data_IF_014027926856
#
_entry.id   IF_014027926856
#
_cell.length_a   1.000
_cell.length_b   1.000
_cell.length_c   1.000
_cell.angle_alpha   90.00
_cell.angle_beta   90.00
_cell.angle_gamma   90.00
#
_symmetry.space_group_name_H-M   'P 1'
#
loop_
_entity.id
_entity.type
_entity.pdbx_description
1 polymer ?
#
# COMPACT_ATOMS: atom_id res chain seq x y z
N UNK A 1 6.21 0.41 -5.28
CA UNK A 1 7.35 1.35 -5.51
C UNK A 1 7.91 1.49 -6.71
N UNK A 2 7.85 2.16 -7.32
CA UNK A 2 7.15 2.25 -8.60
C UNK A 2 9.13 2.41 -9.73
N UNK A 3 8.89 1.62 -10.65
CA UNK A 3 10.07 0.77 -12.16
C UNK A 3 10.83 2.41 -11.90
N UNK A 4 10.87 3.44 -12.27
CA UNK A 4 11.39 4.90 -12.44
C UNK A 4 12.28 5.22 -11.36
N UNK A 5 11.38 5.14 -10.26
CA UNK A 5 11.79 5.71 -8.85
C UNK A 5 13.06 4.73 -8.26
N UNK A 6 12.93 2.76 -8.44
CA UNK A 6 13.09 2.10 -8.21
C UNK A 6 14.50 2.34 -9.08
N UNK A 7 14.47 1.81 -10.47
CA UNK A 7 15.64 2.27 -11.23
C UNK A 7 16.80 3.18 -11.24
N UNK A 8 15.91 4.41 -10.75
CA UNK A 8 16.88 5.82 -10.28
C UNK A 8 17.95 5.31 -8.64
N UNK A 9 16.84 4.69 -7.69
CA UNK A 9 17.54 4.33 -6.77
C UNK A 9 18.91 3.39 -6.70
N UNK A 10 18.58 2.26 -7.70
CA UNK A 10 19.59 1.32 -7.78
C UNK A 10 20.77 1.66 -8.26
N UNK A 11 20.61 2.57 -9.78
CA UNK A 11 21.60 2.65 -10.16
C UNK A 11 22.23 4.01 -10.03
N UNK A 12 21.57 5.15 -9.20
CA UNK A 12 22.06 6.17 -8.95
C UNK A 12 23.13 6.60 -8.10
N UNK A 13 22.37 5.41 -7.12
CA UNK A 13 23.47 4.89 -5.41
C UNK A 13 25.13 4.54 -5.93
N UNK A 14 24.85 3.68 -6.58
CA UNK A 14 26.18 3.34 -7.11
C UNK A 14 27.14 4.42 -7.39
N UNK A 15 26.78 5.10 -8.47
CA UNK A 15 27.07 6.31 -9.56
C UNK A 15 27.58 7.22 -8.18
N UNK A 16 26.56 7.40 -7.24
CA UNK A 16 27.03 8.82 -6.34
C UNK A 16 28.31 8.63 -5.44
N UNK A 17 27.93 6.93 -5.13
CA UNK A 17 28.88 6.48 -4.29
C UNK A 17 30.52 6.65 -4.71
N UNK A 18 30.67 6.57 -5.95
CA UNK A 18 31.83 6.31 -6.64
C UNK A 18 32.49 7.78 -7.39
N UNK A 19 31.36 8.73 -7.62
CA UNK A 19 31.64 10.46 -7.32
C UNK A 19 32.21 10.84 -6.14
N UNK A 20 31.73 10.56 -4.95
CA UNK A 20 32.04 10.98 -3.80
C UNK A 20 33.31 10.30 -3.18
N UNK A 21 33.77 9.22 -3.60
CA UNK A 21 34.94 8.41 -3.42
C UNK A 21 35.95 9.30 -3.88
N UNK A 22 35.72 9.28 -5.60
CA UNK A 22 36.88 9.96 -6.25
C UNK A 22 36.90 11.26 -5.82
N UNK A 23 35.71 11.90 -5.40
CA UNK A 23 36.13 13.29 -4.19
C UNK A 23 36.95 13.09 -3.44
N UNK A 24 36.83 12.04 -2.39
CA UNK A 24 37.32 12.22 -1.57
C UNK A 24 38.72 11.49 -1.49
N UNK A 25 39.51 10.66 -2.75
CA UNK A 25 40.68 10.19 -2.97
C UNK A 25 41.14 11.61 -3.79
N UNK A 26 40.73 12.35 -4.06
CA UNK A 26 41.16 13.71 -4.59
C UNK A 26 41.87 14.91 -3.48
N UNK A 27 41.01 14.68 -2.23
CA UNK A 27 41.62 15.78 -1.08
C UNK A 27 43.29 15.69 -0.96
N UNK A 28 44.00 16.48 -1.08
CA UNK A 28 44.96 16.68 -0.98
C UNK A 28 44.97 16.58 1.11
N UNK A 29 45.93 15.30 1.34
CA UNK A 29 45.96 14.98 2.73
C UNK A 29 46.83 16.14 3.57
N UNK A 30 47.59 17.20 2.92
CA UNK A 30 47.87 17.84 3.63
C UNK A 30 47.27 19.20 3.97
N UNK A 31 45.87 19.50 3.24
CA UNK A 31 45.04 20.66 3.19
C UNK A 31 44.63 20.26 5.14
N UNK A 32 44.76 21.62 6.03
CA UNK A 32 44.39 21.79 7.17
C UNK A 32 42.78 22.07 6.96
N UNK A 33 42.46 22.14 5.83
CA UNK A 33 40.70 22.63 6.16
C UNK A 33 39.80 22.41 4.56
N UNK A 34 39.89 21.15 4.96
CA UNK A 34 39.21 20.53 3.52
C UNK A 34 37.48 20.89 3.03
N UNK A 35 37.05 22.08 4.22
CA UNK A 35 35.62 22.25 4.04
C UNK A 35 35.22 22.16 2.95
N UNK A 36 35.66 22.75 1.47
CA UNK A 36 35.46 23.01 0.02
C UNK A 36 35.51 21.36 -0.05
N UNK A 37 35.82 20.46 0.13
CA UNK A 37 36.08 18.92 -0.78
C UNK A 37 34.38 18.49 0.27
N UNK A 38 34.12 18.70 1.62
CA UNK A 38 32.98 18.25 2.20
C UNK A 38 32.10 18.85 1.66
N UNK A 39 31.61 20.13 1.61
CA UNK A 39 30.77 21.06 0.84
C UNK A 39 29.96 20.18 -0.46
N UNK A 40 31.13 19.80 -1.35
CA UNK A 40 30.91 19.30 -2.68
C UNK A 40 30.77 17.52 -1.96
N UNK A 41 30.88 17.02 -1.26
CA UNK A 41 30.70 15.78 -0.97
C UNK A 41 29.41 15.56 -0.85
N UNK A 42 28.76 16.61 0.03
CA UNK A 42 27.23 17.36 0.64
C UNK A 42 26.24 17.63 -0.38
N UNK A 43 27.09 18.21 -1.26
CA UNK A 43 26.20 18.94 -2.77
C UNK A 43 25.80 17.56 -3.62
N UNK A 44 26.73 16.78 -3.56
CA UNK A 44 26.64 15.14 -4.38
C UNK A 44 25.61 14.53 -4.30
N UNK A 45 25.76 14.51 -2.85
CA UNK A 45 24.69 13.59 -1.81
C UNK A 45 23.16 14.17 -1.98
N UNK A 46 23.44 15.34 -1.73
CA UNK A 46 22.08 16.72 -1.12
C UNK A 46 21.34 16.81 -2.95
N UNK A 47 22.18 16.48 -4.07
CA UNK A 47 21.13 16.64 -5.16
C UNK A 47 20.69 15.12 -5.79
N UNK A 48 20.95 14.24 -5.50
CA UNK A 48 20.85 13.05 -5.54
C UNK A 48 19.85 12.37 -4.79
N UNK A 49 19.58 12.90 -3.47
CA UNK A 49 18.29 12.48 -2.51
C UNK A 49 17.40 13.43 -2.78
N UNK A 50 17.67 14.78 -3.47
CA UNK A 50 16.67 15.61 -3.91
C UNK A 50 16.02 15.45 -4.94
N UNK A 51 16.51 14.90 -6.12
CA UNK A 51 16.37 14.09 -7.31
C UNK A 51 15.24 12.72 -6.49
N UNK A 52 15.76 12.29 -6.13
CA UNK A 52 15.35 10.46 -5.65
C UNK A 52 13.83 11.17 -5.19
N UNK A 53 13.92 12.14 -4.06
CA UNK A 53 12.42 12.37 -3.63
C UNK A 53 11.77 13.00 -4.49
N UNK A 54 12.66 14.06 -5.50
CA UNK A 54 11.28 14.58 -6.63
C UNK A 54 10.66 13.66 -7.98
N UNK A 55 11.75 12.91 -7.94
CA UNK A 55 10.88 11.48 -9.06
C UNK A 55 9.74 10.74 -8.06
N UNK A 56 10.06 10.48 -6.98
CA UNK A 56 9.26 9.70 -6.12
C UNK A 56 7.63 10.21 -5.68
N UNK A 57 7.95 11.90 -5.81
CA UNK A 57 6.78 12.34 -5.46
C UNK A 57 6.11 12.30 -6.71
N UNK A 58 6.55 12.65 -8.25
CA UNK A 58 5.86 12.71 -9.22
C UNK A 58 5.54 11.27 -9.58
N UNK A 59 6.27 10.20 -9.20
CA UNK A 59 5.49 8.61 -9.38
C UNK A 59 4.23 8.59 -8.47
N UNK A 60 4.35 9.19 -7.16
CA UNK A 60 3.28 8.70 -6.50
C UNK A 60 1.81 9.77 -7.25
N UNK A 61 2.23 10.88 -7.64
CA UNK A 61 1.00 11.89 -8.13
C UNK A 61 0.48 11.57 -9.44
N UNK A 62 1.61 10.51 -10.33
CA UNK A 62 1.35 10.11 -11.48
C UNK A 62 0.19 8.46 -11.07
N UNK A 63 0.83 7.66 -9.95
CA UNK A 63 0.21 6.58 -9.81
C UNK A 63 -1.23 6.99 -8.90
N UNK A 64 -1.54 8.32 -8.38
CA UNK A 64 -3.41 8.64 -7.47
C UNK A 64 -3.60 8.83 -8.93
N UNK A 65 -3.17 9.57 -10.45
CA UNK A 65 -3.94 10.21 -11.53
C UNK A 65 -4.38 9.02 -12.12
N UNK A 66 -3.61 8.32 -12.04
CA UNK A 66 -3.97 6.83 -13.52
C UNK A 66 -5.00 5.94 -12.96
N UNK A 67 -4.75 5.67 -11.22
CA UNK A 67 -5.35 4.66 -10.57
C UNK A 67 -6.76 5.76 -9.46
N UNK A 68 -7.18 6.50 -10.05
CA UNK A 68 -8.33 7.08 -9.33
C UNK A 68 -10.00 6.82 -10.47
N UNK A 69 -9.78 6.52 -11.35
CA UNK A 69 -11.26 6.91 -12.01
C UNK A 69 -11.14 5.27 -12.92
N UNK A 70 -12.10 4.45 -12.99
CA UNK A 70 -12.53 3.17 -13.70
C UNK A 70 -12.61 3.81 -15.43
N UNK A 71 -12.19 3.01 -16.23
CA UNK A 71 -12.55 3.06 -17.70
C UNK A 71 -13.78 2.59 -18.08
N UNK A 72 -14.31 1.48 -17.28
CA UNK A 72 -14.91 0.78 -17.76
C UNK A 72 -16.68 1.46 -16.06
N UNK A 73 -17.94 0.74 -16.90
CA UNK A 73 -18.68 1.53 -16.00
C UNK A 73 -18.62 -0.03 -15.08
N UNK A 74 -19.70 0.82 -13.92
CA UNK A 74 -20.07 -0.22 -12.45
C UNK A 74 -20.63 -1.00 -12.98
N UNK A 75 -20.59 -2.47 -12.22
CA UNK A 75 -21.03 -3.48 -12.58
C UNK A 75 -20.64 -4.27 -14.01
N UNK A 76 -20.10 -3.72 -15.04
CA UNK A 76 -19.14 -4.45 -15.59
C UNK A 76 -18.73 -5.76 -15.70
N UNK A 77 -19.31 -6.94 -16.37
CA UNK A 77 -18.60 -8.39 -16.15
C UNK A 77 -17.44 -8.06 -16.73
N UNK A 78 -16.35 -9.09 -15.86
CA UNK A 78 -15.13 -9.04 -16.24
C UNK A 78 -14.96 -10.25 -16.35
N UNK A 79 -13.69 -11.21 -16.97
CA UNK A 79 -13.66 -12.63 -17.29
C UNK A 79 -12.85 -13.09 -16.45
N UNK A 80 -11.26 -12.06 -15.83
CA UNK A 80 -10.36 -12.32 -15.15
C UNK A 80 -9.93 -11.19 -14.17
N UNK A 81 -9.97 -11.07 -12.64
CA UNK A 81 -9.73 -10.04 -12.01
C UNK A 81 -7.88 -9.45 -12.10
N UNK A 82 -7.26 -10.31 -12.13
CA UNK A 82 -5.43 -10.48 -12.68
C UNK A 82 -5.47 -9.87 -13.74
N UNK A 83 -6.57 -9.67 -14.76
CA UNK A 83 -5.85 -8.86 -16.60
C UNK A 83 -6.41 -7.43 -16.21
N UNK A 84 -7.12 -7.11 -14.91
CA UNK A 84 -7.70 -5.53 -15.27
C UNK A 84 -7.04 -4.73 -14.41
N UNK A 85 -6.76 -3.41 -14.78
CA UNK A 85 -6.31 -2.41 -13.43
C UNK A 85 -7.27 -2.57 -12.04
N UNK A 86 -6.55 -2.18 -11.19
CA UNK A 86 -7.41 -2.22 -9.63
C UNK A 86 -9.41 -1.27 -9.82
N UNK A 87 -8.63 0.14 -10.32
CA UNK A 87 -9.90 0.68 -10.50
C UNK A 87 -10.85 0.21 -11.52
N UNK A 88 -11.24 -0.85 -12.55
CA UNK A 88 -11.84 -1.17 -13.56
C UNK A 88 -12.35 -2.15 -12.48
N UNK A 89 -11.28 -3.23 -11.62
CA UNK A 89 -11.98 -4.45 -10.88
C UNK A 89 -12.66 -3.55 -9.54
N UNK A 90 -12.88 -2.38 -8.96
CA UNK A 90 -13.49 -1.77 -7.94
C UNK A 90 -14.66 -1.53 -8.82
N UNK A 91 -14.41 -1.15 -9.55
CA UNK A 91 -15.83 -0.41 -10.57
C UNK A 91 -16.39 -2.16 -11.18
N UNK A 92 -16.01 -3.14 -11.99
CA UNK A 92 -16.95 -4.21 -12.00
C UNK A 92 -17.83 -5.01 -10.67
N UNK A 93 -17.13 -4.87 -9.78
CA UNK A 93 -17.31 -5.04 -7.94
C UNK A 93 -17.79 -4.38 -7.90
N UNK A 94 -18.64 -3.01 -8.35
CA UNK A 94 -19.49 -2.10 -7.79
C UNK A 94 -21.26 -2.65 -7.47
N UNK A 95 -21.47 -2.70 -6.24
CA UNK A 95 -23.53 -2.83 -6.90
C UNK A 95 -24.07 -1.51 -6.91
N UNK A 96 -23.26 -0.46 -6.89
CA UNK A 96 -24.59 0.91 -6.32
C UNK A 96 -23.43 1.77 -7.86
N UNK A 97 -24.02 3.22 -7.74
CA UNK A 97 -23.27 4.08 -9.03
C UNK A 97 -21.92 4.34 -8.03
N UNK A 98 -21.00 4.90 -8.62
CA UNK A 98 -19.64 5.42 -8.17
C UNK A 98 -19.83 6.90 -8.41
N UNK A 99 -19.59 7.51 -7.65
CA UNK A 99 -19.84 8.71 -7.60
C UNK A 99 -18.05 9.38 -7.71
N UNK A 100 -18.44 11.04 -7.71
CA UNK A 100 -17.29 11.64 -7.90
C UNK A 100 -16.51 11.48 -6.64
N UNK A 101 -17.33 11.29 -4.92
CA UNK A 101 -16.32 11.13 -3.78
C UNK A 101 -16.11 10.03 -3.65
N UNK A 102 -16.89 8.71 -3.74
CA UNK A 102 -15.75 7.68 -4.13
C UNK A 102 -14.76 7.62 -5.11
N UNK A 103 -14.70 8.22 -6.05
CA UNK A 103 -13.34 8.30 -6.69
C UNK A 103 -12.43 8.69 -6.10
N UNK A 104 -12.84 10.12 -5.45
CA UNK A 104 -11.93 11.05 -4.90
C UNK A 104 -11.38 9.99 -3.07
N UNK A 105 -12.00 9.86 -3.01
CA UNK A 105 -12.12 8.68 -1.29
C UNK A 105 -11.07 7.58 -1.34
N UNK A 106 -11.22 6.73 -2.79
CA UNK A 106 -10.35 6.26 -3.42
C UNK A 106 -8.91 6.40 -3.34
N UNK A 107 -8.99 7.74 -4.40
CA UNK A 107 -7.53 8.22 -4.80
C UNK A 107 -6.54 8.72 -3.11
N UNK A 108 -7.73 8.97 -1.98
CA UNK A 108 -7.29 9.53 -0.75
C UNK A 108 -7.04 8.42 -0.35
N UNK A 109 -7.15 7.30 -0.77
CA UNK A 109 -6.16 6.38 0.29
C UNK A 109 -4.70 6.63 -0.26
N UNK A 110 -4.35 6.91 -0.71
CA UNK A 110 -2.45 7.87 -0.91
C UNK A 110 -2.47 8.67 -0.35
N UNK A 111 -3.10 9.61 0.31
CA UNK A 111 -3.04 10.95 0.87
C UNK A 111 -2.26 10.24 2.19
N UNK A 112 -2.09 9.54 3.17
CA UNK A 112 -1.38 9.04 3.95
C UNK A 112 0.27 9.14 3.47
N UNK A 113 0.43 8.65 2.28
CA UNK A 113 1.76 8.71 1.58
C UNK A 113 2.19 9.50 0.82
N UNK A 114 1.28 10.50 0.78
CA UNK A 114 1.88 12.15 0.23
C UNK A 114 1.96 12.93 1.27
N UNK A 115 1.80 12.84 2.49
CA UNK A 115 1.83 13.35 3.88
C UNK A 115 3.04 12.85 4.59
N UNK A 116 3.15 11.41 4.70
CA UNK A 116 4.29 11.26 4.99
C UNK A 116 5.62 11.91 3.98
N UNK A 117 5.67 11.90 2.62
CA UNK A 117 6.75 12.15 1.35
C UNK A 117 6.95 13.79 1.71
N UNK A 118 5.79 14.87 2.07
CA UNK A 118 6.17 15.85 2.69
C UNK A 118 7.06 16.26 3.96
N UNK A 119 6.92 15.40 4.55
CA UNK A 119 7.85 15.18 6.12
C UNK A 119 9.15 14.54 5.94
N UNK A 120 9.35 13.96 5.51
CA UNK A 120 10.36 13.82 4.27
C UNK A 120 11.49 14.65 3.98
N UNK A 121 10.74 15.36 2.77
CA UNK A 121 11.23 16.50 2.86
C UNK A 121 11.73 17.83 3.48
N UNK A 122 10.67 17.95 4.60
CA UNK A 122 10.86 19.00 5.72
C UNK A 122 12.55 18.20 6.19
N UNK A 123 12.07 17.07 6.75
CA UNK A 123 13.40 16.36 7.53
C UNK A 123 14.45 16.26 6.74
N UNK A 124 14.84 16.05 5.54
CA UNK A 124 16.10 16.18 4.61
C UNK A 124 16.19 17.60 4.54
N UNK A 125 15.45 18.61 4.24
CA UNK A 125 16.19 20.23 3.98
C UNK A 125 16.72 20.69 5.28
N UNK A 126 16.37 19.83 6.66
CA UNK A 126 16.68 20.36 7.79
C UNK A 126 18.14 20.01 7.84
N UNK A 127 18.08 18.36 7.38
CA UNK A 127 19.31 17.79 7.46
C UNK A 127 20.55 18.50 6.56
N UNK A 128 20.05 18.67 5.33
CA UNK A 128 21.08 19.37 4.43
C UNK A 128 21.30 20.96 4.74
N UNK A 129 20.81 21.89 5.47
CA UNK A 129 20.92 23.00 6.06
C UNK A 129 22.02 22.93 7.30
N UNK A 130 21.46 22.40 7.85
CA UNK A 130 22.38 22.27 9.50
C UNK A 130 23.46 21.07 9.39
N UNK A 131 23.45 20.18 8.67
CA UNK A 131 25.01 19.07 8.96
C UNK A 131 26.02 20.28 7.86
N UNK A 132 26.30 20.57 6.93
CA UNK A 132 27.34 21.44 6.62
C UNK A 132 27.29 22.84 7.26
N UNK A 133 26.38 23.63 8.27
CA UNK A 133 26.41 24.83 8.56
C UNK A 133 27.25 23.85 10.17
N UNK A 134 27.43 22.97 10.56
CA UNK A 134 28.42 22.52 11.28
C UNK A 134 29.97 22.68 10.89
N UNK A 135 30.17 22.81 10.18
CA UNK A 135 31.72 22.41 9.31
C UNK A 135 32.05 24.04 9.03
N UNK A 136 30.68 24.71 8.53
CA UNK A 136 31.23 26.15 8.18
C UNK A 136 31.25 26.86 9.92
N UNK A 137 30.21 26.66 10.43
CA UNK A 137 30.63 27.48 12.06
C UNK A 137 31.54 26.77 12.85
N UNK A 138 32.22 25.63 12.76
CA UNK A 138 33.00 25.01 13.22
C UNK A 138 32.16 24.76 14.87
N UNK A 139 30.88 24.66 14.81
CA UNK A 139 30.23 24.19 15.98
C UNK A 139 28.79 23.86 15.55
N UNK A 140 28.43 22.56 16.64
CA UNK A 140 27.37 21.76 16.86
C UNK A 140 25.98 22.53 17.62
N UNK A 141 25.96 23.98 17.27
CA UNK A 141 24.92 24.88 17.33
C UNK A 141 23.52 24.46 16.36
N UNK A 142 24.20 24.70 15.11
CA UNK A 142 23.22 24.00 13.90
C UNK A 142 22.72 22.67 13.88
N UNK A 143 23.69 21.79 14.32
CA UNK A 143 22.85 20.31 14.62
C UNK A 143 21.92 20.28 15.93
N UNK A 144 22.19 20.98 16.76
CA UNK A 144 21.06 20.80 17.82
C UNK A 144 20.40 21.48 17.78
N UNK A 145 20.16 22.58 17.17
CA UNK A 145 18.66 23.44 16.85
C UNK A 145 18.36 22.58 15.22
N UNK A 146 18.97 21.85 14.68
CA UNK A 146 18.36 21.27 13.66
C UNK A 146 17.17 19.80 14.19
N UNK A 147 18.34 18.91 14.91
CA UNK A 147 17.63 17.89 15.80
C UNK A 147 16.01 18.10 16.52
N UNK A 148 16.30 19.60 17.16
CA UNK A 148 15.49 20.18 17.72
C UNK A 148 13.56 20.41 16.70
N UNK A 149 14.67 20.86 16.09
CA UNK A 149 13.32 21.41 14.84
C UNK A 149 12.66 19.78 14.11
N UNK A 150 13.50 18.66 13.94
CA UNK A 150 13.15 17.51 13.59
C UNK A 150 12.29 16.77 14.26
N UNK A 151 12.35 17.16 15.93
CA UNK A 151 11.62 16.22 17.12
C UNK A 151 10.59 17.45 16.54
N UNK A 152 10.25 18.40 16.71
CA UNK A 152 9.12 19.70 16.76
C UNK A 152 8.26 18.75 15.78
N UNK A 153 9.02 18.62 14.55
CA UNK A 153 7.98 18.50 13.13
C UNK A 153 8.05 16.94 13.48
N UNK A 154 8.78 15.90 13.42
CA UNK A 154 7.83 14.63 14.02
C UNK A 154 6.66 14.76 15.29
N UNK A 155 6.80 15.57 16.22
CA UNK A 155 5.49 15.80 17.19
C UNK A 155 4.60 16.46 16.56
N UNK A 156 4.94 17.44 15.84
CA UNK A 156 3.57 17.65 15.39
C UNK A 156 2.83 17.08 14.31
N UNK A 157 3.92 16.19 13.80
CA UNK A 157 3.15 15.03 12.79
C UNK A 157 2.19 13.79 13.22
N UNK A 158 2.98 13.47 14.42
CA UNK A 158 2.20 12.35 15.54
C UNK A 158 1.18 12.76 16.17
N UNK A 159 0.52 14.48 16.49
CA UNK A 159 -0.15 15.03 17.39
C UNK A 159 -1.31 15.15 16.24
N UNK A 160 -0.64 15.75 14.74
CA UNK A 160 -1.29 15.87 13.28
C UNK A 160 -2.44 14.25 13.55
N UNK A 161 -1.62 12.81 13.45
CA UNK A 161 -2.33 11.91 13.29
C UNK A 161 -3.64 11.36 14.23
N UNK A 162 -2.55 11.77 15.60
CA UNK A 162 -3.76 11.48 16.89
C UNK A 162 -4.72 12.29 17.21
N UNK A 163 -4.73 13.28 16.74
CA UNK A 163 -5.42 14.76 17.38
C UNK A 163 -7.06 14.32 17.51
N UNK A 164 -6.99 14.80 18.99
CA UNK A 164 -8.49 14.95 19.96
C UNK A 164 -9.49 14.99 19.49
N UNK A 165 -9.36 15.36 17.99
CA UNK A 165 -11.02 16.01 17.35
C UNK A 165 -11.43 14.83 15.86
N UNK A 166 -10.04 13.54 15.79
CA UNK A 166 -10.81 12.92 14.46
C UNK A 166 -9.63 13.54 13.40
N UNK A 167 -8.50 13.54 13.97
CA UNK A 167 -7.11 13.61 13.59
C UNK A 167 -7.38 12.71 12.40
N UNK A 168 -6.11 13.29 10.88
CA UNK A 168 -5.67 12.41 9.72
C UNK A 168 -6.03 11.09 9.30
N UNK A 169 -6.05 10.23 10.72
CA UNK A 169 -6.28 8.86 10.66
C UNK A 169 -7.82 8.27 10.72
N UNK A 170 -8.51 9.46 11.27
CA UNK A 170 -9.67 9.22 10.94
C UNK A 170 -10.44 9.77 9.45
N UNK A 171 -10.10 10.81 8.89
CA UNK A 171 -10.16 11.23 7.33
C UNK A 171 -9.90 10.53 6.48
N UNK A 172 -8.58 9.33 6.76
CA UNK A 172 -8.56 8.27 6.19
C UNK A 172 -9.53 7.35 5.97
N UNK A 173 -9.71 7.15 7.48
CA UNK A 173 -11.18 5.63 7.52
C UNK A 173 -12.12 6.46 6.86
N UNK A 174 -12.57 7.61 7.02
CA UNK A 174 -13.77 7.98 6.33
C UNK A 174 -13.70 8.02 4.66
N UNK A 175 -12.24 8.07 4.03
CA UNK A 175 -11.85 8.13 2.71
C UNK A 175 -12.12 6.52 2.78
N UNK A 176 -11.84 5.51 3.30
CA UNK A 176 -11.96 4.27 3.35
C UNK A 176 -13.55 4.05 3.15
N UNK A 177 -14.20 4.14 3.84
CA UNK A 177 -15.57 4.07 4.11
C UNK A 177 -16.41 4.64 2.39
N UNK A 178 -16.04 5.83 2.16
CA UNK A 178 -16.53 6.70 1.29
C UNK A 178 -16.02 5.75 -0.29
N UNK A 179 -15.05 4.78 0.12
CA UNK A 179 -14.83 4.25 -1.32
C UNK A 179 -15.02 2.73 -1.09
N UNK A 180 -15.56 2.81 0.00
CA UNK A 180 -16.75 1.06 -0.22
C UNK A 180 -18.14 0.60 0.02
N UNK A 181 -18.19 2.37 -0.04
CA UNK A 181 -19.92 2.62 -0.10
C UNK A 181 -20.81 2.25 -1.70
N UNK A 182 -19.76 1.81 -3.17
CA UNK A 182 -20.31 1.90 -4.29
C UNK A 182 -20.28 -0.15 -4.43
N UNK A 183 -20.14 -0.54 -3.60
CA UNK A 183 -19.60 -1.68 -2.95
C UNK A 183 -20.69 -2.11 -2.44
N UNK A 184 -21.74 -1.49 -1.52
CA UNK A 184 -22.19 -2.01 -0.31
C UNK A 184 -22.07 -2.69 0.48
N UNK A 185 -20.27 -1.83 0.97
CA UNK A 185 -19.44 -2.18 2.21
C UNK A 185 -19.22 -1.07 2.84
N UNK A 186 -19.20 -1.28 3.90
CA UNK A 186 -18.42 -0.26 5.24
C UNK A 186 -17.42 -0.86 6.10
N UNK A 187 -16.59 -0.11 6.90
CA UNK A 187 -15.24 -0.65 7.52
C UNK A 187 -16.35 -0.49 9.26
N UNK A 188 -16.04 -1.96 9.31
CA UNK A 188 -16.76 -2.31 10.68
C UNK A 188 -15.62 -2.57 12.20
N UNK A 189 -14.72 -2.70 11.36
CA UNK A 189 -13.26 -3.05 12.53
C UNK A 189 -12.03 -2.21 11.78
N UNK A 190 -11.69 -0.80 12.87
CA UNK A 190 -10.82 -0.42 12.64
C UNK A 190 -9.04 -0.58 13.06
N UNK A 191 -7.90 -0.92 12.72
CA UNK A 191 -6.80 -0.99 13.02
C UNK A 191 -6.18 -0.32 14.03
N UNK A 192 -5.82 -0.98 14.96
CA UNK A 192 -4.82 0.60 15.94
C UNK A 192 -3.61 0.29 15.35
N UNK A 193 -2.98 2.08 15.11
CA UNK A 193 -2.08 2.04 14.88
C UNK A 193 -0.85 2.28 16.08
N UNK A 194 0.17 1.63 16.33
CA UNK A 194 0.88 2.16 17.50
C UNK A 194 2.31 2.13 17.21
N UNK A 195 2.81 2.92 18.15
CA UNK A 195 4.39 2.74 18.05
C UNK A 195 5.09 1.77 18.85
N UNK A 196 5.35 0.79 18.16
CA UNK A 196 6.41 -0.81 18.74
C UNK A 196 8.19 -0.42 18.16
N UNK A 197 8.56 -0.87 19.81
CA UNK A 197 9.48 -0.71 20.20
C UNK A 197 9.89 -2.12 19.07
N UNK A 198 11.18 -2.20 18.15
CA UNK A 198 11.82 -3.35 17.30
C UNK A 198 12.77 -3.64 18.56
N UNK A 199 12.87 -5.24 19.01
CA UNK A 199 13.89 -5.11 19.76
C UNK A 199 15.19 -6.11 18.66
N UNK A 200 14.95 -6.41 17.73
CA UNK A 200 16.03 -6.92 16.63
C UNK A 200 16.01 -5.91 15.78
N UNK A 201 17.33 -5.84 14.71
CA UNK A 201 18.55 -5.01 14.45
C UNK A 201 17.40 -4.49 12.86
N UNK A 202 17.31 -3.83 12.18
CA UNK A 202 17.48 -2.80 12.47
C UNK A 202 17.00 -2.04 13.64
N UNK A 203 17.41 -1.56 15.00
CA UNK A 203 16.45 -1.25 16.48
C UNK A 203 16.02 0.02 15.64
N UNK A 204 14.87 0.33 16.31
CA UNK A 204 14.01 1.52 16.50
C UNK A 204 12.70 1.39 17.17
N UNK A 205 11.82 2.34 16.62
CA UNK A 205 10.49 2.57 16.89
C UNK A 205 10.26 2.54 15.46
N UNK A 206 9.20 1.23 15.36
CA UNK A 206 8.49 0.84 13.78
C UNK A 206 6.86 1.25 14.38
N UNK A 207 6.36 2.00 13.40
CA UNK A 207 4.66 2.07 13.41
C UNK A 207 4.34 -0.02 13.45
N UNK A 208 3.59 0.22 14.02
CA UNK A 208 3.21 -1.21 14.32
C UNK A 208 1.68 -1.50 14.26
N UNK A 209 1.02 -2.02 13.14
CA UNK A 209 -0.67 -1.94 12.69
C UNK A 209 -0.68 -3.33 13.46
N UNK A 210 -1.78 -2.73 14.37
CA UNK A 210 -2.40 -3.98 15.87
C UNK A 210 -3.59 -4.26 15.64
N UNK A 211 -4.28 -5.00 15.28
CA UNK A 211 -5.77 -5.78 15.12
C UNK A 211 -6.11 -6.05 13.59
N UNK A 212 -7.02 -6.42 13.09
CA UNK A 212 -7.64 -6.38 11.65
C UNK A 212 -8.30 -5.31 11.57
N UNK A 213 -8.49 -5.20 10.04
CA UNK A 213 -9.44 -4.13 9.30
C UNK A 213 -10.38 -5.22 8.75
N UNK A 214 -11.39 -4.96 9.21
CA UNK A 214 -13.10 -5.57 9.24
C UNK A 214 -13.83 -4.49 7.84
N UNK A 215 -14.16 -5.12 6.91
CA UNK A 215 -15.34 -4.78 6.12
C UNK A 215 -16.58 -5.67 5.97
N UNK A 216 -17.40 -4.63 6.10
CA UNK A 216 -19.05 -5.79 6.06
C UNK A 216 -20.05 -5.25 5.32
N UNK A 217 -20.96 -5.75 4.85
CA UNK A 217 -21.93 -5.02 4.22
C UNK A 217 -22.79 -6.13 3.48
N UNK A 218 -23.67 -5.76 2.25
CA UNK A 218 -24.88 -6.30 1.49
C UNK A 218 -24.27 -6.10 0.24
N UNK A 219 -24.35 -6.94 -0.76
CA UNK A 219 -24.14 -7.42 -2.21
C UNK A 219 -24.97 -8.70 -2.59
N UNK A 220 -25.75 -7.51 -3.94
CA UNK A 220 -26.86 -8.24 -4.23
C UNK A 220 -27.67 -9.44 -3.26
N UNK A 221 -28.68 -8.55 -2.48
CA UNK A 221 -28.94 -9.29 -1.37
C UNK A 221 -28.33 -10.08 -0.21
N UNK A 222 -26.58 -10.24 -0.13
CA UNK A 222 -26.03 -11.24 0.43
C UNK A 222 -24.87 -10.65 1.25
N UNK A 223 -25.35 -10.69 2.31
CA UNK A 223 -24.41 -10.64 3.39
C UNK A 223 -22.73 -10.93 3.06
N UNK A 224 -22.01 -9.91 3.11
CA UNK A 224 -20.13 -9.93 3.03
C UNK A 224 -19.36 -9.24 3.94
N UNK A 225 -18.41 -10.32 3.96
CA UNK A 225 -17.56 -9.88 5.38
C UNK A 225 -16.08 -10.20 4.78
N UNK A 226 -15.18 -9.18 4.92
CA UNK A 226 -13.67 -8.94 4.46
C UNK A 226 -13.10 -8.96 5.82
N UNK A 227 -11.84 -9.46 5.90
CA UNK A 227 -11.20 -9.01 6.52
C UNK A 227 -10.08 -9.42 6.66
N UNK A 228 -8.91 -8.50 6.90
CA UNK A 228 -7.41 -7.92 6.57
C UNK A 228 -6.74 -8.50 8.03
N UNK A 229 -5.95 -9.29 8.18
CA UNK A 229 -4.93 -8.92 9.07
C UNK A 229 -3.19 -9.80 9.14
N UNK A 230 -2.52 -9.06 9.81
CA UNK A 230 -1.32 -9.92 8.92
C UNK A 230 -0.93 -9.66 7.59
N UNK A 231 -0.90 -11.14 6.99
CA UNK A 231 -0.34 -11.42 5.75
C UNK A 231 -1.36 -11.60 5.22
N UNK A 232 -2.67 -12.44 5.82
CA UNK A 232 -3.93 -13.02 5.32
C UNK A 232 -4.99 -11.87 4.46
N UNK A 233 -5.95 -12.12 3.82
CA UNK A 233 -7.00 -11.87 3.54
C UNK A 233 -7.91 -12.72 3.61
N UNK A 234 -9.37 -13.10 4.16
CA UNK A 234 -10.24 -13.97 3.96
C UNK A 234 -11.81 -12.90 3.50
N UNK A 235 -12.51 -13.35 2.92
CA UNK A 235 -13.74 -12.89 2.39
C UNK A 235 -14.79 -13.75 2.50
N UNK A 236 -15.75 -13.58 3.25
CA UNK A 236 -17.06 -14.36 3.79
C UNK A 236 -17.92 -13.74 2.83
N UNK A 237 -18.69 -14.89 2.51
CA UNK A 237 -19.76 -14.48 1.27
C UNK A 237 -21.37 -15.19 1.66
N UNK A 238 -21.96 -14.89 2.13
CA UNK A 238 -23.70 -15.62 2.48
C UNK A 238 -23.81 -16.25 1.39
N UNK A 239 -24.07 -17.27 1.34
CA UNK A 239 -24.43 -17.82 0.17
C UNK A 239 -25.40 -19.52 0.09
N UNK A 240 -26.51 -19.49 0.73
CA UNK A 240 -27.11 -20.18 1.20
C UNK A 240 -27.29 -21.38 0.35
N UNK A 241 -27.54 -22.22 0.29
CA UNK A 241 -27.97 -23.40 -0.33
C UNK A 241 -26.39 -24.22 -2.02
N UNK A 242 -25.44 -23.51 -1.77
CA UNK A 242 -24.05 -23.90 -2.15
C UNK A 242 -24.02 -25.04 -1.51
N UNK A 243 -23.71 -26.19 -2.43
CA UNK A 243 -23.09 -27.54 -1.75
C UNK A 243 -21.64 -27.15 -1.35
N UNK A 244 -21.76 -27.86 0.11
CA UNK A 244 -20.08 -28.07 0.55
C UNK A 244 -19.35 -28.59 -0.25
N UNK A 245 -17.65 -27.79 0.12
CA UNK A 245 -17.01 -27.89 -1.03
C UNK A 245 -15.60 -27.12 -0.19
N UNK A 246 -14.41 -27.91 -1.05
CA UNK A 246 -13.11 -27.40 -0.74
C UNK A 246 -12.21 -26.97 -2.21
N UNK A 247 -12.47 -26.40 -2.81
CA UNK A 247 -11.22 -25.40 -3.52
C UNK A 247 -9.95 -25.57 -3.29
N UNK A 248 -8.82 -25.54 -3.83
CA UNK A 248 -6.82 -24.70 -3.79
C UNK A 248 -6.32 -24.76 -4.90
N UNK A 249 -5.53 -23.62 -4.83
CA UNK A 249 -4.97 -23.06 -5.77
C UNK A 249 -3.72 -24.65 -6.25
N UNK A 250 -3.98 -24.77 -7.63
CA UNK A 250 -3.51 -25.81 -8.44
C UNK A 250 -2.87 -25.90 -9.69
N UNK A 251 -1.16 -25.63 -10.35
CA UNK A 251 -1.23 -24.91 -11.34
C UNK A 251 -1.89 -23.53 -11.97
N UNK A 252 -1.72 -22.78 -10.96
CA UNK A 252 -2.55 -21.17 -11.27
C UNK A 252 -3.94 -21.36 -11.25
N UNK A 253 -4.62 -22.42 -11.14
CA UNK A 253 -6.46 -22.12 -11.09
C UNK A 253 -6.85 -23.21 -9.57
N UNK A 254 -7.74 -22.41 -9.32
CA UNK A 254 -8.40 -22.75 -8.25
C UNK A 254 -9.59 -23.84 -8.77
N UNK A 255 -9.10 -25.38 -7.96
CA UNK A 255 -9.78 -27.04 -8.26
C UNK A 255 -10.07 -27.73 -7.15
N UNK A 256 -10.34 -28.37 -7.15
CA UNK A 256 -10.83 -29.85 -6.26
C UNK A 256 -9.13 -30.65 -6.21
N UNK A 257 -9.19 -31.12 -5.36
CA UNK A 257 -8.21 -32.20 -5.42
C UNK A 257 -8.02 -33.25 -6.02
N UNK A 258 -9.14 -33.57 -6.73
CA UNK A 258 -9.28 -34.96 -7.57
C UNK A 258 -10.42 -34.41 -9.01
N UNK A 259 -10.55 -34.86 -10.15
CA UNK A 259 -11.97 -33.79 -10.76
C UNK A 259 -13.15 -34.90 -10.14
N UNK A 260 -14.06 -34.40 -9.91
CA UNK A 260 -15.29 -34.72 -9.80
C UNK A 260 -15.23 -34.69 -7.65
N UNK A 261 -14.25 -34.31 -7.57
CA UNK A 261 -14.42 -34.14 -6.10
C UNK A 261 -15.32 -32.79 -5.05
N UNK A 262 -15.65 -32.00 -6.67
CA UNK A 262 -16.14 -30.96 -6.12
C UNK A 262 -17.89 -31.19 -6.89
N UNK A 263 -18.72 -30.27 -6.64
CA UNK A 263 -19.57 -30.69 -7.22
C UNK A 263 -20.04 -30.09 -8.52
N UNK A 264 -20.38 -30.62 -9.52
CA UNK A 264 -20.80 -30.36 -10.85
C UNK A 264 -20.45 -29.36 -11.37
N UNK A 265 -21.75 -28.57 -10.44
CA UNK A 265 -22.19 -26.72 -10.59
C UNK A 265 -20.55 -26.02 -10.61
N UNK A 266 -20.24 -26.11 -9.35
CA UNK A 266 -18.81 -25.47 -8.60
C UNK A 266 -17.90 -26.03 -9.70
N UNK A 267 -17.68 -27.24 -10.32
CA UNK A 267 -16.58 -27.91 -10.87
C UNK A 267 -16.82 -27.11 -12.36
N UNK A 268 -17.39 -26.77 -12.92
CA UNK A 268 -17.80 -26.23 -14.31
C UNK A 268 -17.68 -24.63 -13.98
N UNK A 269 -18.00 -24.33 -12.72
CA UNK A 269 -17.75 -22.76 -12.85
C UNK A 269 -16.12 -22.31 -12.78
N UNK A 270 -15.72 -23.02 -11.91
CA UNK A 270 -14.41 -22.83 -10.89
C UNK A 270 -13.34 -23.24 -13.15
N UNK A 271 -13.99 -24.22 -13.71
CA UNK A 271 -13.19 -24.59 -14.62
C UNK A 271 -13.23 -23.36 -15.85
N UNK A 272 -14.53 -22.41 -15.75
CA UNK A 272 -14.59 -21.40 -16.60
C UNK A 272 -13.23 -20.43 -16.19
N UNK A 273 -12.87 -20.16 -15.18
CA UNK A 273 -12.14 -19.31 -14.42
C UNK A 273 -10.56 -18.98 -14.76
N UNK A 274 -10.33 -18.18 -15.57
CA UNK A 274 -8.99 -18.39 -16.14
C UNK A 274 -7.75 -18.76 -14.95
N UNK A 275 -6.63 -19.56 -15.50
CA UNK A 275 -5.52 -19.75 -14.50
C UNK A 275 -4.60 -18.41 -14.80
N UNK A 276 -3.93 -18.19 -13.28
CA UNK A 276 -3.52 -17.40 -13.05
C UNK A 276 -2.29 -17.50 -12.41
N UNK A 277 -0.91 -17.30 -12.49
CA UNK A 277 0.02 -17.31 -11.23
C UNK A 277 -0.60 -16.56 -9.70
N UNK A 278 -0.99 -15.15 -9.98
CA UNK A 278 -1.46 -14.09 -8.90
C UNK A 278 -2.98 -15.01 -8.13
N UNK A 279 -3.27 -16.47 -8.49
CA UNK A 279 -3.97 -17.36 -7.32
C UNK A 279 -3.07 -17.90 -6.38
N UNK A 280 -1.79 -18.31 -6.52
CA UNK A 280 -0.77 -18.69 -5.86
C UNK A 280 -1.25 -18.89 -4.30
N UNK A 281 -1.56 -19.75 -3.63
CA UNK A 281 -2.12 -20.01 -1.93
C UNK A 281 -3.75 -19.61 -1.48
N UNK A 282 -4.51 -19.76 -2.95
CA UNK A 282 -5.79 -19.23 -2.48
C UNK A 282 -6.77 -20.17 -2.68
N UNK A 283 -7.21 -20.30 -1.16
CA UNK A 283 -8.31 -21.71 -0.86
C UNK A 283 -9.53 -20.90 -1.14
N UNK A 284 -10.64 -21.74 -1.37
CA UNK A 284 -12.30 -21.41 -1.53
C UNK A 284 -12.91 -22.53 -0.67
N UNK A 285 -13.70 -22.48 -0.06
CA UNK A 285 -14.59 -23.25 0.19
C UNK A 285 -16.05 -23.29 0.72
N UNK A 286 -16.80 -23.64 0.98
CA UNK A 286 -18.01 -23.83 1.45
C UNK A 286 -18.20 -24.55 2.27
N UNK A 287 -19.59 -24.24 3.15
CA UNK A 287 -19.96 -25.39 4.33
C UNK A 287 -21.44 -25.82 4.39
N UNK A 288 -22.33 -24.83 3.01
CA UNK A 288 -23.55 -24.70 2.57
C UNK A 288 -24.05 -23.47 2.90
N UNK A 289 -23.55 -22.83 3.81
CA UNK A 289 -24.44 -21.61 4.21
C UNK A 289 -23.44 -20.23 3.46
N UNK A 290 -22.51 -20.70 4.00
CA UNK A 290 -20.79 -19.25 3.53
C UNK A 290 -20.30 -20.01 2.21
N UNK A 291 -19.57 -19.00 1.72
CA UNK A 291 -18.39 -18.96 0.47
C UNK A 291 -17.34 -18.28 1.24
N UNK A 292 -16.36 -19.21 1.73
CA UNK A 292 -15.15 -18.39 2.37
C UNK A 292 -13.89 -18.34 1.18
N UNK A 293 -13.27 -17.53 1.03
CA UNK A 293 -12.32 -17.23 -0.07
C UNK A 293 -11.02 -17.24 0.65
N UNK A 294 -9.86 -17.24 0.99
CA UNK A 294 -8.61 -17.08 1.75
C UNK A 294 -7.32 -16.82 0.22
N UNK A 295 -6.47 -15.67 1.17
CA UNK A 295 -5.17 -15.76 -0.12
C UNK A 295 -4.29 -14.49 0.60
N UNK A 296 -3.43 -14.33 0.42
CA UNK A 296 -2.20 -13.32 0.92
C UNK A 296 -2.76 -12.15 -0.17
N UNK A 297 -2.78 -11.11 1.02
CA UNK A 297 -3.40 -10.04 -0.07
C UNK A 297 -2.69 -9.91 -1.65
N UNK A 298 -3.26 -9.61 -2.74
CA UNK A 298 -2.88 -9.20 -3.78
C UNK A 298 -1.96 -8.17 -4.00
N UNK A 299 -0.80 -7.62 -4.49
CA UNK A 299 -0.16 -6.49 -4.36
C UNK A 299 -0.99 -5.16 -5.51
N UNK A 300 -1.55 -4.59 -5.40
CA UNK A 300 -2.17 -3.46 -5.47
C UNK A 300 -4.10 -3.87 -5.88
N UNK A 301 -4.17 -4.96 -5.71
CA UNK A 301 -6.03 -5.74 -5.75
C UNK A 301 -6.32 -6.06 -4.50
N UNK A 302 -5.32 -6.28 -3.36
CA UNK A 302 -5.79 -6.63 -1.82
C UNK A 302 -6.70 -7.76 -1.87
N UNK A 303 -7.80 -7.65 -1.23
CA UNK A 303 -8.80 -8.86 -1.12
C UNK A 303 -9.80 -8.41 -2.20
N UNK A 304 -9.73 -7.86 -3.07
CA UNK A 304 -10.99 -7.94 -4.87
C UNK A 304 -11.04 -9.03 -5.49
N UNK A 305 -9.92 -9.57 -5.51
CA UNK A 305 -9.92 -10.77 -6.47
C UNK A 305 -10.70 -12.02 -5.59
N UNK A 306 -10.16 -12.23 -4.54
CA UNK A 306 -11.10 -13.29 -3.08
C UNK A 306 -12.59 -12.84 -3.78
N UNK A 307 -13.41 -11.46 -3.17
CA UNK A 307 -14.58 -11.21 -3.73
C UNK A 307 -14.92 -11.49 -4.91
N UNK A 308 -14.62 -11.16 -6.27
CA UNK A 308 -14.71 -11.46 -7.09
C UNK A 308 -14.99 -13.00 -7.37
N UNK A 309 -14.14 -13.84 -7.23
CA UNK A 309 -13.78 -15.28 -6.84
C UNK A 309 -15.26 -15.91 -5.92
N UNK A 310 -15.72 -15.37 -4.68
CA UNK A 310 -16.55 -15.78 -4.16
C UNK A 310 -18.20 -15.74 -4.65
N UNK A 311 -18.29 -14.43 -5.39
CA UNK A 311 -19.61 -13.83 -6.19
C UNK A 311 -19.11 -14.94 -7.44
N UNK A 312 -18.75 -14.86 -8.28
CA UNK A 312 -18.54 -15.59 -9.20
C UNK A 312 -19.23 -17.29 -9.08
N UNK A 313 -18.32 -17.88 -8.17
CA UNK A 313 -18.95 -19.52 -7.59
C UNK A 313 -20.36 -19.24 -6.85
N UNK A 314 -21.13 -17.89 -6.20
CA UNK A 314 -22.38 -18.15 -5.63
C UNK A 314 -23.79 -17.77 -7.15
N UNK A 315 -23.03 -17.41 -8.21
CA UNK A 315 -23.51 -16.65 -9.14
C UNK A 315 -23.99 -18.00 -10.16
N UNK A 316 -23.11 -18.89 -10.22
CA UNK A 316 -22.80 -19.99 -11.42
C UNK A 316 -23.27 -21.39 -10.82
#
# INVERSE_FOLDING_TARGET
>A
MHRRSRIFALVGLPIVVVAVVLVALSVDPTDPNPKGTYALIFGIVGAYVFLLLAIQRLDIEAAARQRARPSIAPGTTIDNPMTVPEPDLWAALATGPIGDQAIRAHGLAWGLVRKSNNTAWIVCVLIFTCVPMTYMLESFVPVLVGAALIVLVSIAYLVGLAGAGGGELQDAYDAIDASLEPLGMSLVERPSIGAGFRPVPPYGLKSEIRGAVRFSGERDGRVVGVTMEGNECVVRLAAPGIPAFEAKTRDGKVRGKRRGDLPAEIEVVLGAIPGSPAWKGTTLSSDGDEIVARQKPIPERGWMPCLWLAERVADG
#
